data_IF_164513308385
#
_entry.id   IF_164513308385
#
_cell.length_a   1.000
_cell.length_b   1.000
_cell.length_c   1.000
_cell.angle_alpha   90.00
_cell.angle_beta   90.00
_cell.angle_gamma   90.00
#
_symmetry.space_group_name_H-M   'P 1'
#
loop_
_entity.id
_entity.type
_entity.pdbx_description
1 polymer ?
#
# COMPACT_ATOMS: atom_id res chain seq x y z
N UNK A 1 14.13 15.60 16.49
CA UNK A 1 13.41 14.79 15.92
C UNK A 1 12.89 14.34 14.48
N UNK A 2 11.65 15.41 14.39
CA UNK A 2 11.15 15.28 13.60
C UNK A 2 11.74 16.30 11.72
N UNK A 3 12.75 16.67 12.58
CA UNK A 3 13.79 17.57 11.08
C UNK A 3 14.54 16.01 10.36
N UNK A 4 15.20 15.13 11.29
CA UNK A 4 15.75 14.08 11.09
C UNK A 4 15.61 12.86 10.16
N UNK A 5 14.14 12.53 11.05
CA UNK A 5 13.43 11.51 9.75
C UNK A 5 12.89 12.50 8.76
N UNK A 6 12.44 13.34 8.62
CA UNK A 6 12.18 14.24 7.37
C UNK A 6 13.26 14.60 6.08
N UNK A 7 14.55 14.81 6.43
CA UNK A 7 15.79 14.92 6.02
C UNK A 7 15.75 13.23 5.49
N UNK A 8 16.26 12.20 5.85
CA UNK A 8 16.08 11.46 5.57
C UNK A 8 15.21 10.84 4.11
N UNK A 9 14.27 10.70 4.80
CA UNK A 9 13.41 10.54 3.91
C UNK A 9 12.72 11.44 2.56
N UNK A 10 13.40 12.54 2.39
CA UNK A 10 14.15 13.51 1.12
C UNK A 10 15.30 12.70 0.44
N UNK A 11 16.64 12.30 1.14
CA UNK A 11 17.66 12.16 0.65
C UNK A 11 17.43 10.74 -0.22
N UNK A 12 16.93 9.79 0.45
CA UNK A 12 16.10 8.51 -0.03
C UNK A 12 15.41 8.69 -1.41
N UNK A 13 14.21 9.51 -1.56
CA UNK A 13 13.42 9.88 -2.69
C UNK A 13 14.09 9.87 -4.13
N UNK A 14 13.47 8.92 -5.05
CA UNK A 14 14.09 9.25 -6.21
C UNK A 14 14.55 10.29 -6.57
N UNK A 15 14.86 10.70 -8.02
CA UNK A 15 15.31 12.03 -8.40
C UNK A 15 14.53 12.39 -9.43
N UNK A 16 13.19 10.94 -9.40
CA UNK A 16 12.18 11.80 -10.63
C UNK A 16 10.82 10.68 -9.82
N UNK A 17 10.53 11.16 -8.76
CA UNK A 17 9.33 10.26 -8.05
C UNK A 17 8.46 10.22 -8.73
N UNK A 18 7.10 9.43 -8.80
CA UNK A 18 6.12 9.41 -9.23
C UNK A 18 5.42 10.41 -7.64
N UNK A 19 4.24 11.22 -8.48
CA UNK A 19 4.06 12.77 -7.38
C UNK A 19 2.22 12.72 -7.58
N UNK A 20 1.61 12.87 -6.59
CA UNK A 20 0.18 12.98 -7.11
C UNK A 20 -0.46 14.09 -5.83
N UNK A 21 -1.37 15.07 -6.23
CA UNK A 21 -2.06 15.97 -5.00
C UNK A 21 -3.38 15.49 -4.86
N UNK A 22 -3.73 14.74 -6.53
CA UNK A 22 -5.28 13.66 -6.60
C UNK A 22 -5.16 12.45 -7.17
N UNK A 23 -5.18 11.21 -6.20
CA UNK A 23 -5.05 10.27 -6.83
C UNK A 23 -6.12 9.96 -8.32
N UNK A 24 -7.38 11.02 -7.76
CA UNK A 24 -8.07 10.11 -8.89
C UNK A 24 -7.89 10.69 -10.23
N UNK A 25 -6.86 11.77 -10.68
CA UNK A 25 -6.08 12.21 -11.72
C UNK A 25 -5.23 11.37 -12.27
N UNK A 26 -4.30 10.40 -11.33
CA UNK A 26 -3.29 9.90 -11.23
C UNK A 26 -2.32 10.16 -10.92
N UNK A 27 -1.21 9.79 -10.92
CA UNK A 27 0.22 10.31 -10.64
C UNK A 27 1.11 10.94 -11.96
N UNK A 28 2.28 11.84 -11.77
CA UNK A 28 2.81 12.12 -12.49
C UNK A 28 4.55 11.94 -12.11
N UNK A 29 4.83 12.06 -12.98
CA UNK A 29 6.57 12.43 -13.03
C UNK A 29 7.56 13.36 -12.85
N UNK A 30 7.76 13.95 -12.13
CA UNK A 30 8.96 15.26 -12.38
C UNK A 30 10.23 15.31 -11.18
N UNK A 31 11.09 15.76 -11.60
CA UNK A 31 12.24 15.83 -10.81
C UNK A 31 11.69 16.08 -8.96
N UNK A 32 12.60 15.61 -8.19
CA UNK A 32 12.14 15.91 -6.59
C UNK A 32 11.93 16.83 -6.34
N UNK A 33 12.36 18.13 -6.62
CA UNK A 33 12.02 19.27 -5.57
C UNK A 33 10.61 19.46 -6.42
N UNK A 34 9.87 19.50 -7.37
CA UNK A 34 8.74 19.66 -7.86
C UNK A 34 7.89 18.69 -7.04
N UNK A 35 7.98 17.85 -6.93
CA UNK A 35 7.36 16.27 -6.80
C UNK A 35 7.12 16.45 -5.33
N UNK A 36 8.04 17.10 -4.64
CA UNK A 36 8.17 16.97 -2.53
C UNK A 36 7.10 17.62 -2.43
N UNK A 37 6.28 18.65 -3.17
CA UNK A 37 5.35 19.78 -2.60
C UNK A 37 3.76 19.02 -3.45
N UNK A 38 3.89 17.97 -3.61
CA UNK A 38 2.55 16.90 -3.73
C UNK A 38 2.17 16.54 -2.55
N UNK A 39 0.71 16.20 -2.80
CA UNK A 39 0.26 15.45 -1.48
C UNK A 39 0.39 14.24 -1.53
N UNK A 40 0.90 13.18 -2.43
CA UNK A 40 1.47 12.00 -2.47
C UNK A 40 2.58 11.82 -2.92
N UNK A 41 3.51 10.99 -2.56
CA UNK A 41 4.76 10.46 -3.22
C UNK A 41 5.39 9.81 -3.30
N UNK A 42 6.48 9.46 -4.22
CA UNK A 42 7.43 7.51 -4.42
C UNK A 42 8.14 7.94 -3.12
N UNK A 43 8.37 6.92 -2.42
CA UNK A 43 8.92 6.72 -1.33
C UNK A 43 10.30 5.99 -1.80
N UNK A 44 10.41 4.52 -2.02
CA UNK A 44 11.22 4.35 -2.58
C UNK A 44 11.73 4.29 -3.74
N UNK A 45 13.46 4.00 -4.29
CA UNK A 45 13.74 3.85 -5.57
C UNK A 45 13.59 2.84 -6.14
N UNK A 46 13.67 3.19 -7.67
CA UNK A 46 13.51 1.60 -8.43
C UNK A 46 13.90 0.61 -8.10
N UNK A 47 15.45 0.85 -7.86
CA UNK A 47 15.66 -0.18 -7.52
C UNK A 47 16.60 -0.48 -6.18
N UNK A 48 15.71 -0.10 -5.41
CA UNK A 48 16.42 -0.05 -3.91
C UNK A 48 15.24 0.36 -2.84
N UNK A 49 15.06 -0.85 -2.02
CA UNK A 49 14.11 -0.47 -0.77
C UNK A 49 14.46 0.06 0.87
N UNK A 50 14.54 1.49 0.66
CA UNK A 50 14.70 2.05 1.94
C UNK A 50 13.97 2.26 3.19
N UNK A 51 12.84 1.56 2.16
CA UNK A 51 11.61 1.70 3.67
C UNK A 51 10.57 0.72 3.30
N UNK A 52 10.11 0.16 4.45
CA UNK A 52 9.07 -0.76 4.34
C UNK A 52 7.91 0.02 4.79
N UNK A 53 6.80 -0.02 4.05
CA UNK A 53 5.76 1.30 3.79
C UNK A 53 4.57 0.54 3.80
N UNK A 54 3.84 0.92 4.75
CA UNK A 54 2.16 0.12 4.99
C UNK A 54 1.04 0.98 4.98
N UNK A 55 -0.50 0.76 4.35
CA UNK A 55 -1.56 1.91 4.46
C UNK A 55 -2.22 1.16 5.53
N UNK A 56 -2.87 1.42 6.52
CA UNK A 56 -3.70 1.46 7.54
C UNK A 56 -4.87 2.58 7.86
N UNK A 57 -5.95 1.79 6.85
CA UNK A 57 -7.78 2.25 6.95
C UNK A 57 -8.24 1.89 8.00
N UNK A 58 -7.95 2.74 9.10
CA UNK A 58 -8.46 2.22 10.12
C UNK A 58 -8.35 4.18 11.03
N UNK A 59 -9.29 4.74 12.03
CA UNK A 59 -9.38 5.73 12.80
C UNK A 59 -8.20 5.03 14.19
N UNK A 60 -7.33 5.79 14.26
CA UNK A 60 -6.37 5.73 15.11
C UNK A 60 -4.83 4.93 15.06
N UNK A 61 -4.93 4.23 13.51
CA UNK A 61 -4.11 3.68 12.43
C UNK A 61 -2.85 4.79 13.05
N UNK A 62 -2.27 5.57 13.37
CA UNK A 62 -0.60 6.15 13.65
C UNK A 62 -0.39 5.67 15.11
N UNK A 63 -0.88 5.44 15.73
CA UNK A 63 -0.59 4.45 17.23
C UNK A 63 -1.18 2.95 17.29
N UNK A 64 -2.32 2.42 16.52
CA UNK A 64 -3.11 1.16 16.91
C UNK A 64 -1.43 -0.07 16.63
N UNK A 65 -0.29 0.80 16.24
CA UNK A 65 1.12 -0.66 16.52
C UNK A 65 1.17 -0.99 17.92
N UNK A 66 1.13 -0.14 18.79
CA UNK A 66 1.51 -0.06 20.18
C UNK A 66 0.74 -1.25 19.96
N UNK A 67 -0.87 -0.86 20.48
CA UNK A 67 -1.88 -2.16 20.69
C UNK A 67 -1.78 -3.84 20.26
N UNK A 68 -1.04 -3.76 19.02
CA UNK A 68 -0.68 -4.77 18.48
C UNK A 68 0.58 -5.60 18.31
N UNK A 69 1.24 -5.12 19.81
CA UNK A 69 2.91 -5.10 19.74
C UNK A 69 3.38 -4.91 18.35
N UNK A 70 3.41 -4.00 17.64
CA UNK A 70 4.42 -4.53 16.75
C UNK A 70 5.51 -3.36 16.54
N UNK A 71 6.27 -3.43 16.05
CA UNK A 71 7.54 -2.33 16.21
C UNK A 71 6.81 -1.04 16.20
N UNK A 72 7.38 0.01 17.10
CA UNK A 72 7.23 1.43 16.25
C UNK A 72 7.56 1.55 14.90
N UNK A 73 6.97 2.93 14.49
CA UNK A 73 7.19 2.91 13.06
C UNK A 73 8.15 3.97 12.90
N UNK A 74 9.04 3.91 12.02
CA UNK A 74 10.31 5.07 11.83
C UNK A 74 9.06 6.53 12.28
N UNK A 75 8.18 6.74 11.10
CA UNK A 75 6.88 7.88 11.01
C UNK A 75 5.65 7.21 10.24
N UNK A 76 4.66 7.76 11.13
CA UNK A 76 3.37 8.10 10.58
C UNK A 76 3.08 9.16 9.67
N UNK A 77 1.81 8.94 8.93
CA UNK A 77 1.79 10.50 8.16
C UNK A 77 0.18 9.95 8.29
N UNK A 78 -0.32 11.16 8.61
CA UNK A 78 -2.13 10.66 9.18
C UNK A 78 -2.64 12.04 8.26
N UNK A 79 -3.75 11.43 7.63
CA UNK A 79 -5.06 11.61 7.36
C UNK A 79 -5.98 12.45 8.70
N UNK A 80 -5.69 13.85 8.29
CA UNK A 80 -6.53 14.39 9.84
C UNK A 80 -7.75 14.08 9.86
N UNK A 81 -8.71 13.82 8.55
CA UNK A 81 -9.80 13.88 7.94
C UNK A 81 -10.42 12.57 8.73
N UNK A 82 -9.72 11.28 8.52
CA UNK A 82 -10.71 10.32 8.75
C UNK A 82 -9.40 8.88 9.49
N UNK A 83 -8.12 9.70 9.88
CA UNK A 83 -7.21 8.91 10.96
C UNK A 83 -6.80 7.90 10.46
N UNK A 84 -6.88 7.49 9.01
CA UNK A 84 -6.21 6.96 8.29
C UNK A 84 -4.52 6.90 7.94
N UNK A 85 -3.70 6.27 8.06
CA UNK A 85 -2.46 6.33 8.04
C UNK A 85 -1.50 5.27 7.09
N UNK A 86 -0.41 6.32 7.11
CA UNK A 86 0.45 5.40 6.07
C UNK A 86 1.73 5.26 7.36
N UNK A 87 2.40 3.83 7.67
CA UNK A 87 3.66 3.66 8.42
C UNK A 87 4.57 3.49 7.59
N UNK A 88 5.64 3.92 8.04
CA UNK A 88 7.41 4.00 7.29
C UNK A 88 7.97 3.30 8.12
N UNK A 89 8.21 2.53 7.95
CA UNK A 89 9.68 1.74 8.69
C UNK A 89 11.42 2.07 7.91
N UNK A 90 11.84 2.79 8.44
CA UNK A 90 13.71 3.00 7.73
C UNK A 90 14.52 2.49 8.04
N UNK A 91 14.48 1.39 7.13
CA UNK A 91 15.81 0.21 7.34
C UNK A 91 17.28 0.91 6.93
N UNK A 92 18.47 0.47 8.24
CA UNK A 92 19.92 0.79 7.88
C UNK A 92 20.44 0.61 6.54
N UNK A 93 20.04 -1.00 6.13
CA UNK A 93 20.78 -0.80 4.54
C UNK A 93 19.65 -1.11 3.84
N UNK A 94 19.59 -0.92 2.54
CA UNK A 94 18.52 -0.76 1.70
C UNK A 94 18.86 -2.25 0.78
N UNK A 95 17.31 -2.98 0.91
CA UNK A 95 17.46 -4.15 -0.43
C UNK A 95 17.56 -3.55 -1.50
N UNK A 96 18.29 -4.29 -2.05
CA UNK A 96 18.12 -4.19 -3.80
C UNK A 96 17.15 -5.22 -4.35
N UNK A 97 16.56 -4.17 -5.25
CA UNK A 97 15.17 -4.53 -5.80
C UNK A 97 15.81 -4.58 -7.16
N UNK A 98 16.54 -4.56 -8.07
CA UNK A 98 17.14 -4.75 -9.25
C UNK A 98 17.28 -6.15 -9.76
N UNK A 99 17.14 -6.11 -10.99
CA UNK A 99 17.25 -8.00 -11.57
C UNK A 99 18.17 -8.55 -10.86
N UNK A 100 19.54 -8.00 -11.01
CA UNK A 100 21.26 -7.93 -10.49
C UNK A 100 21.19 -8.35 -8.63
N UNK A 101 20.25 -8.11 -8.24
CA UNK A 101 19.80 -8.00 -6.64
C UNK A 101 20.07 -9.35 -6.21
N UNK A 102 20.63 -10.09 -4.74
CA UNK A 102 20.45 -11.43 -4.60
C UNK A 102 19.27 -11.50 -3.95
N UNK A 103 18.73 -12.95 -4.17
CA UNK A 103 17.29 -13.59 -3.75
C UNK A 103 17.31 -14.05 -2.31
N UNK A 104 18.34 -13.84 -1.69
CA UNK A 104 18.40 -14.27 -0.29
C UNK A 104 17.80 -13.18 0.69
N UNK A 105 18.35 -11.62 0.84
CA UNK A 105 18.21 -10.35 1.23
C UNK A 105 16.86 -10.24 0.54
N UNK A 106 15.90 -10.95 -0.48
CA UNK A 106 15.11 -10.02 -1.11
C UNK A 106 13.66 -11.23 -0.27
N UNK A 107 13.79 -12.27 -0.67
CA UNK A 107 13.43 -13.29 -0.10
C UNK A 107 13.17 -12.79 1.59
N UNK A 108 13.86 -12.63 2.56
CA UNK A 108 14.07 -12.21 3.61
C UNK A 108 13.58 -10.77 4.05
N UNK A 109 13.70 -9.89 3.24
CA UNK A 109 12.63 -8.88 3.28
C UNK A 109 11.11 -8.91 3.12
N UNK A 110 11.30 -9.98 1.81
CA UNK A 110 9.57 -10.10 1.81
C UNK A 110 8.82 -10.69 2.78
N UNK A 111 9.86 -11.70 3.66
CA UNK A 111 8.81 -12.02 4.43
C UNK A 111 8.79 -11.63 5.82
N UNK A 112 9.70 -10.70 6.44
CA UNK A 112 9.43 -9.60 7.13
C UNK A 112 8.22 -8.73 6.96
N UNK A 113 8.51 -7.87 5.52
CA UNK A 113 6.78 -6.80 5.53
C UNK A 113 5.66 -7.76 5.37
N UNK A 114 5.85 -8.81 5.25
CA UNK A 114 4.61 -9.85 4.82
C UNK A 114 3.86 -9.90 6.48
N UNK A 115 4.88 -10.62 7.20
CA UNK A 115 4.69 -10.49 9.02
C UNK A 115 4.37 -9.54 9.77
N UNK A 116 5.15 -8.46 8.83
CA UNK A 116 4.73 -6.81 9.76
C UNK A 116 3.15 -6.36 8.99
N UNK A 117 3.12 -6.95 7.75
CA UNK A 117 1.89 -6.19 7.01
C UNK A 117 0.59 -7.39 7.97
N UNK A 118 0.96 -8.16 8.25
CA UNK A 118 -0.11 -8.80 9.25
C UNK A 118 -0.33 -8.69 10.44
N UNK A 119 1.10 -8.26 11.22
CA UNK A 119 0.74 -7.72 12.74
C UNK A 119 0.07 -6.53 13.01
N UNK A 120 -0.08 -5.88 11.59
CA UNK A 120 -0.49 -4.32 11.81
C UNK A 120 -1.81 -4.45 11.28
N UNK A 121 -2.33 -5.58 10.14
CA UNK A 121 -3.64 -5.83 9.84
C UNK A 121 -3.75 -4.72 8.72
N UNK A 122 -2.53 -4.42 7.90
CA UNK A 122 -2.56 -3.17 6.95
C UNK A 122 -3.20 -3.59 5.70
N UNK A 123 -3.90 -2.98 4.97
CA UNK A 123 -4.39 -3.08 3.70
C UNK A 123 -3.34 -4.02 2.79
N UNK A 124 -4.07 -5.23 2.60
CA UNK A 124 -2.93 -6.03 1.11
C UNK A 124 -3.43 -5.55 0.17
N UNK A 125 -4.46 -4.37 -0.42
CA UNK A 125 -4.39 -4.47 -1.85
C UNK A 125 -3.14 -2.78 -1.95
N UNK A 126 -2.79 -2.43 -0.98
CA UNK A 126 -2.14 -1.52 -0.74
C UNK A 126 -0.69 -1.47 -1.94
N UNK A 127 -0.33 -1.10 -2.98
CA UNK A 127 0.73 -1.15 -3.98
C UNK A 127 2.34 -0.80 -3.54
N UNK A 128 2.33 0.10 -2.42
CA UNK A 128 3.75 0.35 -1.88
C UNK A 128 4.12 0.93 -2.92
N UNK A 129 3.99 1.69 -3.83
CA UNK A 129 4.47 2.15 -4.82
C UNK A 129 4.28 4.37 -4.18
N UNK A 130 3.28 4.73 -3.99
CA UNK A 130 3.67 6.16 -3.50
C UNK A 130 2.97 6.09 -1.89
N UNK A 131 3.39 6.88 -1.14
CA UNK A 131 3.14 7.22 0.07
C UNK A 131 2.13 8.54 0.09
N UNK A 132 1.47 8.99 1.44
CA UNK A 132 1.14 10.50 2.05
C UNK A 132 2.54 10.79 1.80
N UNK A 133 2.92 12.10 1.29
CA UNK A 133 3.92 12.83 1.34
C UNK A 133 4.04 13.75 2.87
N UNK A 134 5.07 13.30 3.37
CA UNK A 134 5.47 13.75 4.80
C UNK A 134 5.91 15.35 4.87
N UNK A 135 6.04 15.98 3.75
CA UNK A 135 6.41 16.89 3.68
C UNK A 135 5.33 18.32 3.06
N UNK A 136 4.49 17.19 3.09
CA UNK A 136 3.14 18.17 2.57
C UNK A 136 2.41 18.95 3.86
N UNK A 137 1.84 19.49 4.17
CA UNK A 137 1.39 20.07 5.16
C UNK A 137 -0.13 20.10 5.45
N UNK A 138 -0.70 19.45 4.48
CA UNK A 138 -2.17 18.60 4.53
C UNK A 138 -1.98 17.59 5.77
N UNK A 139 -0.96 16.74 5.96
CA UNK A 139 -1.10 15.42 6.68
C UNK A 139 -0.09 15.74 7.98
N UNK A 140 -0.82 15.27 9.03
CA UNK A 140 -0.62 14.76 10.22
C UNK A 140 1.02 13.97 10.44
N UNK A 141 2.14 14.45 11.10
CA UNK A 141 2.93 13.45 11.04
C UNK A 141 3.99 13.61 12.34
N UNK A 142 4.18 11.77 12.63
CA UNK A 142 4.10 11.63 14.01
C UNK A 142 5.76 10.93 13.64
N UNK A 143 7.22 11.48 14.31
CA UNK A 143 8.11 10.64 14.59
C UNK A 143 8.21 9.65 15.52
N UNK A 144 8.22 8.13 15.72
CA UNK A 144 8.00 7.49 16.42
C UNK A 144 9.60 6.73 16.98
N UNK A 145 9.90 6.19 16.23
CA UNK A 145 11.21 5.40 16.09
C UNK A 145 12.85 6.26 15.13
N UNK A 146 13.11 7.12 15.44
CA UNK A 146 14.23 7.78 14.69
C UNK A 146 15.82 6.97 14.61
N UNK A 147 16.09 5.66 15.02
CA UNK A 147 16.79 5.04 14.84
C UNK A 147 16.20 3.98 13.93
N UNK A 148 17.29 3.67 12.57
CA UNK A 148 17.32 2.54 11.61
C UNK A 148 16.64 1.65 11.79
N UNK A 149 16.12 0.66 11.41
CA UNK A 149 15.83 -0.95 11.71
C UNK A 149 16.55 -1.69 10.69
N UNK A 150 17.59 -2.88 11.07
CA UNK A 150 17.65 -3.81 10.30
C UNK A 150 16.43 -4.90 10.52
N UNK A 151 16.64 -5.68 9.39
CA UNK A 151 15.86 -6.81 8.84
C UNK A 151 15.65 -7.14 10.28
N UNK A 152 16.72 -7.95 10.59
CA UNK A 152 17.10 -8.98 11.50
C UNK A 152 15.96 -8.29 13.11
N UNK A 153 16.03 -7.53 13.32
CA UNK A 153 15.37 -6.30 14.46
C UNK A 153 14.06 -6.20 14.06
N UNK A 154 13.53 -6.01 12.89
CA UNK A 154 12.39 -6.28 13.09
C UNK A 154 11.68 -7.97 12.61
N UNK A 155 12.33 -9.09 12.30
CA UNK A 155 11.87 -9.93 12.48
C UNK A 155 11.91 -10.62 13.76
N UNK A 156 12.69 -10.49 14.67
CA UNK A 156 12.90 -10.92 16.18
C UNK A 156 11.47 -10.61 16.78
N UNK A 157 10.72 -9.81 16.41
CA UNK A 157 9.40 -9.00 17.13
C UNK A 157 8.28 -9.32 16.26
N UNK A 158 8.82 -10.58 15.38
CA UNK A 158 7.63 -10.89 14.41
C UNK A 158 7.57 -12.36 14.34
N UNK A 159 6.15 -13.22 14.32
CA UNK A 159 6.07 -14.67 13.46
C UNK A 159 6.40 -14.77 12.16
N UNK A 160 7.74 -15.15 11.68
CA UNK A 160 7.76 -14.94 10.07
C UNK A 160 7.11 -16.15 9.25
N UNK A 161 6.98 -17.53 10.40
CA UNK A 161 6.74 -18.89 9.82
C UNK A 161 5.24 -18.58 9.78
N UNK A 162 4.29 -17.62 10.56
CA UNK A 162 2.85 -17.82 10.63
C UNK A 162 2.64 -16.74 9.05
N UNK A 163 3.37 -15.80 9.21
CA UNK A 163 3.30 -15.10 7.35
C UNK A 163 3.00 -15.82 6.43
N UNK A 164 3.74 -17.30 6.51
CA UNK A 164 3.69 -18.15 5.15
C UNK A 164 2.75 -19.42 5.40
N UNK A 165 1.61 -19.67 6.25
CA UNK A 165 0.83 -20.67 6.93
C UNK A 165 -0.17 -20.66 5.94
N UNK A 166 -0.97 -19.51 5.54
CA UNK A 166 -2.42 -19.55 5.19
C UNK A 166 -2.70 -18.87 3.63
N UNK A 167 -2.02 -18.94 2.95
CA UNK A 167 -1.55 -18.38 1.22
C UNK A 167 -0.97 -20.17 1.08
N UNK A 168 0.10 -20.84 1.12
CA UNK A 168 0.66 -21.89 0.34
C UNK A 168 -1.04 -22.52 -0.07
N UNK A 169 -1.58 -22.22 -1.09
CA UNK A 169 -1.98 -22.54 -2.16
C UNK A 169 -1.40 -23.27 -3.45
N UNK A 170 -1.63 -24.44 -2.92
CA UNK A 170 -0.99 -25.54 -4.22
C UNK A 170 0.28 -25.24 -4.93
N UNK A 171 1.39 -25.20 -4.41
CA UNK A 171 2.92 -25.11 -4.57
C UNK A 171 2.85 -26.10 -5.78
N UNK A 172 2.21 -27.00 -6.56
CA UNK A 172 2.76 -27.93 -7.37
C UNK A 172 2.85 -27.47 -9.20
N UNK A 173 3.78 -26.89 -9.78
CA UNK A 173 3.83 -26.93 -11.03
C UNK A 173 2.79 -25.65 -11.62
N UNK A 174 2.19 -26.15 -12.66
CA UNK A 174 1.25 -25.31 -13.27
C UNK A 174 0.70 -24.01 -12.36
N UNK A 175 0.58 -24.12 -11.17
CA UNK A 175 -0.44 -23.71 -10.16
C UNK A 175 0.60 -22.10 -9.47
N UNK A 176 2.03 -22.39 -9.72
CA UNK A 176 2.75 -21.22 -9.03
C UNK A 176 2.72 -20.51 -10.08
N UNK A 177 2.78 -20.58 -11.73
CA UNK A 177 2.62 -19.76 -12.16
C UNK A 177 1.15 -18.78 -12.49
N UNK A 178 0.06 -19.62 -12.69
CA UNK A 178 -1.32 -18.88 -12.54
C UNK A 178 -1.03 -18.55 -11.30
N UNK A 179 -1.09 -18.65 -10.17
CA UNK A 179 -0.87 -17.67 -8.73
C UNK A 179 -0.02 -16.68 -8.94
N UNK A 180 0.93 -16.52 -9.31
CA UNK A 180 2.16 -15.39 -9.40
C UNK A 180 1.66 -14.33 -10.46
N UNK A 181 1.05 -15.20 -11.66
CA UNK A 181 0.05 -13.85 -12.86
C UNK A 181 -1.01 -13.07 -11.91
N UNK A 182 -1.77 -14.30 -11.42
CA UNK A 182 -3.25 -13.72 -10.74
C UNK A 182 -2.48 -12.41 -9.85
N UNK A 183 -1.98 -12.56 -8.81
CA UNK A 183 -1.46 -11.48 -8.04
C UNK A 183 -1.11 -10.55 -8.41
N UNK A 184 -0.25 -10.55 -9.71
CA UNK A 184 0.28 -9.23 -9.86
C UNK A 184 -0.22 -8.77 -10.69
N UNK A 185 -0.89 -9.21 -11.93
CA UNK A 185 -2.15 -8.75 -12.33
C UNK A 185 -3.42 -8.11 -11.86
N UNK A 186 -3.88 -8.41 -10.71
CA UNK A 186 -5.01 -7.95 -9.24
C UNK A 186 -4.27 -6.38 -9.24
N UNK A 187 -3.02 -6.38 -8.52
CA UNK A 187 -2.14 -5.75 -8.06
C UNK A 187 -2.09 -4.48 -9.25
N UNK A 188 -1.67 -5.41 -9.96
CA UNK A 188 -1.17 -4.21 -11.70
C UNK A 188 -2.28 -3.23 -12.46
N UNK A 189 -3.46 -3.65 -11.89
CA UNK A 189 -4.64 -3.07 -12.42
C UNK A 189 -4.79 -2.39 -11.65
N UNK A 190 -4.66 -2.09 -10.31
CA UNK A 190 -5.28 -1.01 -9.31
C UNK A 190 -3.87 0.09 -9.40
N UNK A 191 -2.66 -0.20 -9.35
CA UNK A 191 -1.24 0.46 -9.92
C UNK A 191 -1.10 1.34 -10.68
N UNK A 192 -1.57 0.89 -11.91
CA UNK A 192 -1.79 1.69 -13.36
C UNK A 192 -2.25 2.50 -13.28
N UNK A 193 -3.58 2.49 -12.09
CA UNK A 193 -4.50 3.80 -12.06
C UNK A 193 -3.56 4.72 -11.67
N UNK A 194 -2.45 4.48 -10.57
CA UNK A 194 -2.10 5.58 -9.40
C UNK A 194 -1.10 6.37 -10.36
N UNK A 195 -0.87 5.81 -11.38
CA UNK A 195 0.14 6.39 -11.94
C UNK A 195 0.30 6.63 -13.47
N UNK A 196 -0.38 5.98 -14.22
CA UNK A 196 -0.13 5.88 -15.41
C UNK A 196 1.08 5.86 -15.97
N UNK A 197 2.44 5.28 -15.53
CA UNK A 197 3.72 5.31 -15.96
C UNK A 197 4.01 5.48 -17.34
N UNK A 198 5.28 5.88 -17.53
CA UNK A 198 5.67 5.23 -18.78
C UNK A 198 6.21 4.10 -18.98
N UNK A 199 6.49 3.40 -20.13
CA UNK A 199 6.26 2.03 -20.43
C UNK A 199 7.39 1.06 -19.19
N UNK A 200 8.20 1.60 -19.86
CA UNK A 200 9.65 1.44 -19.29
C UNK A 200 9.68 1.02 -17.32
N UNK A 201 9.23 2.38 -17.13
CA UNK A 201 9.00 2.42 -15.67
C UNK A 201 8.01 1.40 -15.04
N UNK A 202 6.91 1.29 -16.13
CA UNK A 202 6.02 0.32 -15.27
C UNK A 202 5.83 -1.26 -15.75
N UNK A 203 6.98 -1.73 -16.75
CA UNK A 203 7.35 -2.94 -16.72
C UNK A 203 8.40 -3.38 -15.79
N UNK A 204 9.21 -2.21 -15.45
CA UNK A 204 10.22 -2.30 -13.97
C UNK A 204 9.45 -2.89 -12.66
N UNK A 205 8.37 -1.79 -12.54
CA UNK A 205 7.48 -2.02 -11.15
C UNK A 205 6.30 -3.22 -11.19
N UNK A 206 6.08 -3.80 -12.36
CA UNK A 206 5.64 -5.00 -12.32
C UNK A 206 6.30 -6.32 -11.99
N UNK A 207 7.77 -6.19 -12.61
CA UNK A 207 8.54 -6.84 -12.29
C UNK A 207 8.80 -6.88 -10.79
N UNK A 208 9.82 -6.15 -10.46
CA UNK A 208 9.91 -6.10 -8.82
C UNK A 208 8.89 -6.21 -8.06
N UNK A 209 7.41 -6.30 -8.38
CA UNK A 209 6.18 -6.41 -8.02
C UNK A 209 6.15 -7.97 -8.04
N UNK A 210 6.31 -8.71 -9.11
CA UNK A 210 6.11 -10.03 -9.44
C UNK A 210 7.32 -10.99 -8.73
N UNK A 211 8.31 -9.93 -8.64
CA UNK A 211 9.72 -11.14 -7.69
C UNK A 211 9.31 -11.23 -6.46
N UNK A 212 8.64 -9.85 -5.99
CA UNK A 212 8.42 -9.76 -4.34
C UNK A 212 7.17 -10.75 -4.21
N UNK A 213 6.29 -11.02 -4.78
CA UNK A 213 5.61 -12.13 -4.76
C UNK A 213 5.88 -13.41 -4.93
N UNK A 214 6.77 -14.00 -6.01
CA UNK A 214 7.53 -14.78 -6.34
C UNK A 214 8.40 -15.75 -5.32
N UNK A 215 9.05 -14.52 -4.28
CA UNK A 215 9.86 -14.28 -3.19
C UNK A 215 9.10 -15.17 -2.24
N UNK A 216 7.66 -15.31 -1.75
CA UNK A 216 6.63 -15.63 -1.19
C UNK A 216 6.09 -17.35 -1.00
N UNK A 217 7.03 -17.67 -2.38
CA UNK A 217 6.21 -19.05 -2.70
C UNK A 217 7.87 -19.99 -1.69
N UNK A 218 7.35 -21.63 -1.60
CA UNK A 218 8.39 -22.11 -0.73
C UNK A 218 9.90 -22.30 -1.65
N UNK A 219 8.68 -22.57 -3.41
CA UNK A 219 9.77 -23.21 -4.22
C UNK A 219 9.54 -22.04 -5.08
N UNK A 220 10.35 -20.79 -5.35
CA UNK A 220 10.11 -19.83 -6.28
C UNK A 220 10.10 -20.03 -7.85
N UNK A 221 9.84 -19.64 -8.81
CA UNK A 221 9.79 -19.49 -10.23
C UNK A 221 11.25 -19.37 -10.61
N UNK A 222 11.78 -19.52 -11.63
CA UNK A 222 12.95 -19.00 -12.18
C UNK A 222 13.00 -17.56 -12.70
N UNK A 223 13.91 -17.04 -12.42
CA UNK A 223 13.56 -15.43 -13.09
C UNK A 223 13.05 -15.25 -14.38
N UNK A 224 13.21 -16.04 -15.35
CA UNK A 224 13.12 -15.61 -16.49
C UNK A 224 11.61 -16.10 -16.91
N UNK A 225 11.11 -17.63 -15.91
CA UNK A 225 9.22 -17.05 -15.85
C UNK A 225 8.95 -16.10 -15.12
N UNK A 226 9.57 -15.30 -14.05
CA UNK A 226 9.10 -14.32 -13.83
C UNK A 226 8.86 -13.05 -14.10
N UNK A 227 10.04 -13.25 -15.23
CA UNK A 227 10.11 -11.76 -16.21
C UNK A 227 9.25 -11.99 -17.15
N UNK A 228 9.13 -12.91 -17.76
CA UNK A 228 7.73 -13.44 -18.78
C UNK A 228 6.39 -13.08 -18.21
N UNK A 229 6.38 -13.03 -16.76
CA UNK A 229 4.86 -12.95 -16.31
C UNK A 229 4.77 -11.57 -16.14
N UNK A 230 5.94 -10.83 -15.55
CA UNK A 230 5.67 -9.25 -15.66
C UNK A 230 5.56 -8.80 -16.73
N UNK A 231 6.26 -9.19 -17.81
CA UNK A 231 6.23 -8.54 -19.07
C UNK A 231 5.16 -8.42 -19.69
N UNK A 232 4.45 -9.62 -19.71
CA UNK A 232 3.03 -9.91 -20.43
C UNK A 232 1.99 -8.92 -19.73
N UNK A 233 2.31 -9.22 -18.59
CA UNK A 233 0.91 -8.47 -17.43
C UNK A 233 1.00 -6.32 -18.05
N UNK A 234 2.63 -5.84 -17.93
CA UNK A 234 2.82 -4.76 -18.06
C UNK A 234 2.51 -4.59 -19.30
N UNK A 235 2.65 -5.16 -20.45
CA UNK A 235 2.06 -4.38 -21.97
C UNK A 235 1.12 -4.63 -22.42
N UNK A 236 0.09 -5.93 -21.29
CA UNK A 236 -1.42 -5.61 -21.65
C UNK A 236 -2.29 -4.45 -20.87
N UNK A 237 -1.84 -3.87 -19.17
CA UNK A 237 -2.33 -3.51 -18.65
C UNK A 237 -1.83 -2.31 -19.31
N UNK A 238 -0.25 -1.54 -20.24
CA UNK A 238 -0.34 -0.54 -20.56
C UNK A 238 -1.23 0.23 -21.56
N UNK A 239 -1.30 -1.53 -22.70
CA UNK A 239 -1.89 -0.97 -23.86
C UNK A 239 -3.54 -1.15 -23.44
N UNK A 240 -4.26 -1.43 -22.40
CA UNK A 240 -5.77 -1.58 -22.23
C UNK A 240 -6.32 -0.69 -21.35
N UNK A 241 -5.36 0.07 -20.30
CA UNK A 241 -5.37 0.74 -19.57
C UNK A 241 -4.68 1.89 -19.60
N UNK A 242 -6.34 3.46 -20.04
CA UNK A 242 -5.53 4.75 -20.09
C UNK A 242 -6.15 5.75 -19.19
N UNK A 243 -5.61 6.56 -18.87
CA UNK A 243 -6.71 7.66 -18.06
C UNK A 243 -8.06 7.83 -18.44
N UNK A 244 -7.96 7.89 -19.92
CA UNK A 244 -9.18 8.57 -20.60
C UNK A 244 -9.88 7.28 -20.36
N UNK A 245 -9.83 5.98 -20.91
CA UNK A 245 -10.68 5.31 -20.81
C UNK A 245 -11.22 4.98 -18.93
N UNK A 246 -10.52 4.91 -18.11
CA UNK A 246 -10.56 5.01 -16.97
C UNK A 246 -11.97 5.96 -16.23
N UNK A 247 -11.40 7.38 -16.96
CA UNK A 247 -12.27 8.34 -16.26
C UNK A 247 -14.01 7.98 -17.17
N UNK A 248 -13.77 7.41 -18.25
CA UNK A 248 -15.36 6.97 -19.06
C UNK A 248 -15.75 6.09 -18.36
N UNK A 249 -14.83 4.96 -17.94
CA UNK A 249 -15.87 4.03 -17.06
C UNK A 249 -16.47 4.30 -15.83
N UNK A 250 -15.96 5.27 -15.27
CA UNK A 250 -16.11 5.59 -13.59
C UNK A 250 -17.29 6.51 -14.15
N UNK A 251 -17.37 7.46 -15.43
CA UNK A 251 -18.70 8.25 -16.01
C UNK A 251 -19.48 7.57 -16.30
N UNK A 252 -19.25 6.10 -16.98
CA UNK A 252 -20.68 5.16 -17.37
C UNK A 252 -21.19 4.51 -16.10
N UNK A 253 -20.10 4.21 -15.31
CA UNK A 253 -20.38 3.05 -13.52
C UNK A 253 -20.77 4.11 -12.52
N UNK A 254 -20.40 4.86 -12.53
CA UNK A 254 -20.48 5.44 -11.11
C UNK A 254 -20.76 6.56 -11.17
N UNK A 255 -21.95 6.74 -11.96
CA UNK A 255 -22.39 8.46 -12.32
C UNK A 255 -23.31 8.63 -10.72
N UNK A 256 -24.04 9.95 -10.28
CA UNK A 256 -24.73 10.05 -9.67
C UNK A 256 -26.17 9.32 -8.89
N UNK A 257 -26.76 9.15 -10.68
CA UNK A 257 -28.06 8.39 -10.67
C UNK A 257 -27.58 6.84 -10.31
N UNK A 258 -26.41 6.86 -11.27
CA UNK A 258 -26.20 4.58 -10.90
C UNK A 258 -25.88 4.41 -9.58
N UNK A 259 -25.03 5.49 -8.97
CA UNK A 259 -25.02 5.17 -7.50
C UNK A 259 -26.45 5.21 -6.76
N UNK A 260 -27.26 6.27 -7.09
CA UNK A 260 -28.26 6.40 -6.24
C UNK A 260 -29.35 5.18 -6.15
N UNK A 261 -29.19 4.51 -7.88
CA UNK A 261 -30.27 2.98 -8.31
C UNK A 261 -29.49 2.20 -7.47
N UNK A 262 -27.91 1.99 -7.37
CA UNK A 262 -27.67 1.09 -6.65
C UNK A 262 -27.72 0.95 -4.64
N UNK A 263 -27.93 2.32 -4.46
CA UNK A 263 -27.88 2.78 -2.81
C UNK A 263 -29.99 2.18 -2.97
N UNK A 264 -30.47 2.44 -3.54
CA UNK A 264 -31.95 2.09 -3.55
C UNK A 264 -32.33 0.62 -3.53
N UNK A 265 -31.49 0.34 -4.18
CA UNK A 265 -31.34 -1.41 -4.73
C UNK A 265 -30.66 -2.14 -3.15
N UNK A 266 -29.75 -1.88 -2.50
CA UNK A 266 -29.21 -2.05 -1.08
C UNK A 266 -30.11 -2.63 -0.06
N UNK A 267 -30.21 -3.87 -0.02
CA UNK A 267 -30.74 -4.69 1.13
C UNK A 267 -30.15 -4.44 2.38
N UNK A 268 -30.30 -2.76 3.29
CA UNK A 268 -29.76 -3.83 4.22
C UNK A 268 -28.10 -3.41 4.32
N UNK A 269 -27.20 -2.40 5.00
CA UNK A 269 -26.40 -2.07 5.27
C UNK A 269 -26.26 -0.44 6.45
N UNK A 270 -27.73 -0.17 6.36
CA UNK A 270 -28.10 0.76 7.40
C UNK A 270 -28.54 0.09 8.71
N UNK A 271 -28.23 1.06 9.66
CA UNK A 271 -28.48 0.50 11.04
C UNK A 271 -29.63 0.51 11.25
N UNK A 272 -30.92 -0.93 11.81
CA UNK A 272 -32.20 -1.32 12.29
C UNK A 272 -32.74 -0.18 12.17
N UNK A 273 -33.64 0.23 11.95
CA UNK A 273 -34.83 1.18 12.15
C UNK A 273 -35.06 0.85 13.55
N UNK A 274 -34.90 1.78 14.90
CA UNK A 274 -35.16 1.55 15.96
C UNK A 274 -36.80 1.85 16.17
N UNK A 275 -37.64 1.09 16.47
CA UNK A 275 -38.94 1.47 16.23
C UNK A 275 -39.27 2.09 18.09
N UNK A 276 -39.15 3.20 17.86
CA UNK A 276 -39.89 4.17 18.90
C UNK A 276 -38.79 4.99 19.01
N UNK A 277 -39.03 5.54 19.97
CA UNK A 277 -38.17 6.88 20.71
C UNK A 277 -37.39 6.40 21.68
N UNK A 278 -36.54 5.64 22.22
CA UNK A 278 -36.01 5.17 23.47
C UNK A 278 -35.72 5.91 24.52
N UNK A 279 -35.18 7.05 23.85
CA UNK A 279 -34.40 7.92 24.65
C UNK A 279 -35.53 8.54 25.56
N UNK A 280 -36.65 8.55 25.20
CA UNK A 280 -37.84 9.48 25.68
C UNK A 280 -38.26 8.73 26.68
N UNK A 281 -38.02 7.24 26.94
CA UNK A 281 -38.75 6.21 28.01
C UNK A 281 -37.56 6.60 29.35
N UNK A 282 -36.37 6.72 28.66
CA UNK A 282 -35.08 7.05 29.68
C UNK A 282 -35.04 8.22 29.98
N UNK A 283 -35.67 9.43 29.49
CA UNK A 283 -35.69 10.63 29.84
C UNK A 283 -34.23 11.56 29.77
N UNK A 284 -33.77 10.95 28.71
CA UNK A 284 -32.31 11.26 28.11
C UNK A 284 -32.70 11.80 26.34
N UNK A 285 -31.81 13.18 26.69
CA UNK A 285 -31.89 13.61 24.87
C UNK A 285 -31.18 12.36 23.69
N UNK A 286 -31.92 12.57 22.77
CA UNK A 286 -31.52 11.49 21.34
C UNK A 286 -30.04 11.47 20.82
N UNK A 287 -29.37 12.57 21.38
CA UNK A 287 -27.60 12.84 21.29
C UNK A 287 -26.88 12.07 22.24
N UNK A 288 -27.34 12.06 23.45
CA UNK A 288 -27.00 11.35 24.51
C UNK A 288 -27.10 9.81 24.51
N UNK A 289 -28.53 8.88 24.01
CA UNK A 289 -28.73 8.25 23.92
C UNK A 289 -27.58 6.96 22.71
N UNK A 290 -27.32 8.14 21.52
CA UNK A 290 -26.25 7.90 20.49
C UNK A 290 -24.86 7.60 20.96
N UNK A 291 -24.45 8.36 22.00
CA UNK A 291 -23.26 8.72 22.59
C UNK A 291 -22.59 7.67 23.39
N UNK A 292 -23.45 6.91 24.33
CA UNK A 292 -23.15 5.93 25.36
C UNK A 292 -24.13 4.53 24.16
#
# INVERSE_FOLDING_TARGET
LNNAALQLFNERLPHKPYFSDDLHFGVRIAGKERAILAKYIQFNQPHAMFWLGFDVDRIGAAIDWSDRNAPAPTLTITNPENGHAHLLYALKTSIRTAPDGKMKPLKYAAAVENALRKKLDADTGYSGLICKNPNHGHWKIAVWQPELYTLDWLADSLDLNAANDKEIVADYGLGRNCTLFDKTRKWAYRAIRQGWPQYEQWLQACYERARAYNLQFSAPLDENEVSGIAKSIAKWTYKNFSEANFLQYVADTHSSEIQSKRGMKSRGGGRPKIVGSPWLNLGISRSKWYRD
#
